data_IF_868789066947
#
_entry.id   IF_868789066947
#
_cell.length_a   1.000
_cell.length_b   1.000
_cell.length_c   1.000
_cell.angle_alpha   90.00
_cell.angle_beta   90.00
_cell.angle_gamma   90.00
#
_symmetry.space_group_name_H-M   'P 1'
#
loop_
_entity.id
_entity.type
_entity.pdbx_description
1 polymer ?
#
# COMPACT_ATOMS: atom_id res chain seq x y z
N UNK A 1 43.03 -32.67 0.79
CA UNK A 1 41.88 -32.07 1.75
C UNK A 1 41.99 -30.97 2.75
N UNK A 2 41.56 -29.62 1.86
CA UNK A 2 41.77 -28.84 2.69
C UNK A 2 40.73 -27.64 3.12
N UNK A 3 40.29 -28.05 4.50
CA UNK A 3 39.14 -27.33 5.29
C UNK A 3 38.87 -26.37 4.79
N UNK A 4 37.64 -25.73 4.58
CA UNK A 4 36.24 -24.95 4.69
C UNK A 4 37.16 -23.66 5.65
N UNK A 5 37.13 -22.97 4.58
CA UNK A 5 37.02 -21.43 5.04
C UNK A 5 35.90 -21.11 4.42
N UNK A 6 35.10 -21.10 4.26
CA UNK A 6 33.51 -20.85 4.18
C UNK A 6 33.27 -19.63 4.81
N UNK A 7 33.79 -18.48 3.57
CA UNK A 7 32.91 -17.25 3.92
C UNK A 7 31.71 -17.25 3.72
N UNK A 8 30.89 -17.09 4.49
CA UNK A 8 29.11 -16.75 4.28
C UNK A 8 28.81 -16.32 3.34
N UNK A 9 29.11 -16.67 2.69
CA UNK A 9 28.63 -16.05 1.30
C UNK A 9 27.04 -15.89 0.80
N UNK A 10 26.72 -14.90 0.61
CA UNK A 10 25.43 -14.20 0.77
C UNK A 10 25.07 -14.66 -0.93
N UNK A 11 23.98 -15.25 -0.39
CA UNK A 11 23.52 -15.81 -2.01
C UNK A 11 22.51 -14.44 -2.84
N UNK A 12 23.55 -13.69 -3.61
CA UNK A 12 23.26 -12.30 -4.01
C UNK A 12 21.85 -13.09 -5.55
N UNK A 13 22.21 -14.53 -5.61
CA UNK A 13 20.68 -14.58 -6.95
C UNK A 13 19.97 -14.70 -6.33
N UNK A 14 19.49 -15.54 -5.33
CA UNK A 14 18.23 -16.12 -4.29
C UNK A 14 17.93 -14.63 -4.36
N UNK A 15 18.71 -13.58 -3.51
CA UNK A 15 18.12 -12.55 -2.95
C UNK A 15 17.96 -11.50 -4.32
N UNK A 16 18.54 -11.49 -5.67
CA UNK A 16 17.44 -10.89 -7.25
C UNK A 16 16.27 -11.64 -6.91
N UNK A 17 16.60 -12.89 -7.03
CA UNK A 17 15.05 -13.43 -7.50
C UNK A 17 13.96 -13.31 -6.72
N UNK A 18 14.62 -13.14 -4.93
CA UNK A 18 13.33 -12.77 -3.71
C UNK A 18 12.74 -11.25 -4.51
N UNK A 19 13.79 -10.57 -4.41
CA UNK A 19 13.42 -8.89 -4.34
C UNK A 19 12.50 -8.56 -5.82
N UNK A 20 12.70 -9.19 -6.89
CA UNK A 20 11.99 -9.39 -8.07
C UNK A 20 10.79 -9.87 -8.20
N UNK A 21 10.20 -11.16 -7.18
CA UNK A 21 9.50 -11.57 -6.88
C UNK A 21 8.43 -10.65 -6.04
N UNK A 22 8.71 -10.31 -4.90
CA UNK A 22 8.26 -9.28 -4.28
C UNK A 22 8.00 -7.93 -4.84
N UNK A 23 8.45 -7.62 -6.10
CA UNK A 23 8.80 -6.13 -6.63
C UNK A 23 7.36 -7.14 -7.96
N UNK A 24 6.84 -7.98 -8.35
CA UNK A 24 6.21 -8.27 -9.13
C UNK A 24 5.14 -8.77 -8.65
N UNK A 25 5.03 -9.09 -7.07
CA UNK A 25 3.73 -9.07 -6.13
C UNK A 25 2.92 -8.09 -5.96
N UNK A 26 3.54 -6.76 -5.96
CA UNK A 26 3.64 -5.49 -5.57
C UNK A 26 2.99 -4.40 -6.17
N UNK A 27 3.54 -4.86 -7.81
CA UNK A 27 3.21 -3.75 -9.15
C UNK A 27 2.27 -2.90 -9.33
N UNK A 28 0.85 -3.49 -8.10
CA UNK A 28 -0.41 -2.75 -8.45
C UNK A 28 -1.23 -3.19 -9.63
N UNK A 29 -0.35 -3.37 -10.81
CA UNK A 29 -0.97 -4.23 -12.01
C UNK A 29 -1.47 -5.35 -11.50
N UNK A 30 -2.93 -4.93 -11.40
CA UNK A 30 -3.44 -6.62 -11.01
C UNK A 30 -4.31 -7.43 -12.63
N UNK A 31 -3.83 -8.30 -13.26
CA UNK A 31 -4.11 -8.52 -14.49
C UNK A 31 -3.76 -8.04 -15.96
N UNK A 32 -2.86 -7.14 -15.43
CA UNK A 32 -1.77 -6.82 -16.84
C UNK A 32 -0.76 -7.25 -17.10
N UNK A 33 0.20 -7.48 -17.79
CA UNK A 33 1.03 -8.03 -18.28
C UNK A 33 2.14 -6.52 -17.63
N UNK A 34 3.46 -7.16 -16.78
CA UNK A 34 4.48 -5.89 -16.27
C UNK A 34 5.16 -6.39 -17.68
N UNK A 35 5.70 -5.24 -18.20
CA UNK A 35 6.98 -4.85 -18.78
C UNK A 35 8.28 -5.64 -18.09
N UNK A 36 9.02 -5.56 -19.17
CA UNK A 36 10.34 -6.44 -18.54
C UNK A 36 10.98 -5.22 -17.50
N UNK A 37 11.41 -4.10 -17.70
CA UNK A 37 11.60 -3.36 -16.97
C UNK A 37 10.81 -2.78 -15.77
N UNK A 38 9.76 -3.25 -16.07
CA UNK A 38 8.82 -3.10 -14.26
C UNK A 38 8.77 -4.05 -13.66
N UNK A 39 9.60 -5.38 -14.46
CA UNK A 39 9.64 -6.31 -13.17
C UNK A 39 10.58 -6.23 -11.62
N UNK A 40 11.79 -5.32 -12.69
CA UNK A 40 12.88 -5.01 -12.31
C UNK A 40 12.66 -3.96 -11.14
N UNK A 41 11.20 -2.87 -11.12
CA UNK A 41 11.04 -1.87 -10.44
C UNK A 41 10.72 -2.50 -8.65
N UNK A 42 11.42 -1.70 -7.92
CA UNK A 42 11.14 -2.24 -6.63
C UNK A 42 10.63 -0.99 -5.73
N UNK A 43 9.78 -0.90 -5.43
CA UNK A 43 9.02 0.44 -5.31
C UNK A 43 8.63 -0.10 -3.56
N UNK A 44 7.96 0.96 -3.13
CA UNK A 44 7.78 1.65 -1.25
C UNK A 44 6.66 0.11 -0.77
N UNK A 45 5.35 -0.15 -1.50
CA UNK A 45 4.84 -1.56 -1.65
C UNK A 45 5.59 -2.43 -1.48
N UNK A 46 6.33 -2.66 -2.45
CA UNK A 46 7.04 -4.26 -2.55
C UNK A 46 8.22 -3.88 -1.70
N UNK A 47 8.82 -3.41 -1.24
CA UNK A 47 9.65 -2.80 0.35
C UNK A 47 9.12 -3.37 1.51
N UNK A 48 7.80 -2.64 1.86
CA UNK A 48 7.23 -2.61 3.38
C UNK A 48 6.88 -4.25 3.46
N UNK A 49 6.28 -4.66 2.17
CA UNK A 49 5.75 -6.67 2.11
C UNK A 49 6.98 -7.40 2.26
N UNK A 50 8.09 -6.89 1.29
CA UNK A 50 9.20 -7.78 1.67
C UNK A 50 10.17 -7.63 3.60
N UNK A 51 9.70 -6.57 3.96
CA UNK A 51 10.49 -6.14 5.06
C UNK A 51 9.51 -6.84 6.49
N UNK A 52 8.17 -6.80 5.90
CA UNK A 52 7.17 -7.47 7.18
C UNK A 52 7.09 -8.78 6.69
N UNK A 53 7.57 -9.66 5.81
CA UNK A 53 7.12 -11.08 6.08
C UNK A 53 8.82 -11.44 6.22
N UNK A 54 9.89 -10.60 5.93
CA UNK A 54 11.44 -10.91 6.17
C UNK A 54 11.55 -10.91 7.97
N UNK A 55 11.15 -9.94 8.94
CA UNK A 55 11.15 -9.25 10.03
C UNK A 55 9.66 -9.70 10.76
N UNK A 56 8.88 -10.57 10.44
CA UNK A 56 7.46 -10.81 11.39
C UNK A 56 7.90 -11.49 12.72
N UNK A 57 7.60 -11.01 13.83
CA UNK A 57 7.66 -11.51 15.03
C UNK A 57 9.47 -11.37 15.62
N UNK A 58 10.52 -10.79 14.93
CA UNK A 58 11.33 -10.78 15.42
C UNK A 58 11.92 -9.04 15.87
N UNK A 59 11.85 -9.39 17.49
CA UNK A 59 12.06 -8.20 18.26
C UNK A 59 13.14 -7.16 18.47
N UNK A 60 14.05 -7.95 17.72
CA UNK A 60 15.32 -7.43 17.77
C UNK A 60 15.77 -5.91 16.74
N UNK A 61 14.53 -6.41 16.09
CA UNK A 61 14.14 -5.36 14.48
C UNK A 61 13.31 -4.47 14.89
N UNK A 62 12.52 -4.12 15.83
CA UNK A 62 11.63 -3.10 16.20
C UNK A 62 12.06 -1.93 15.31
N UNK A 63 11.22 -1.14 14.18
CA UNK A 63 11.77 -0.12 13.69
C UNK A 63 12.03 0.06 12.32
N UNK A 64 12.54 -1.01 11.79
CA UNK A 64 13.28 -1.73 10.80
C UNK A 64 12.34 -1.70 9.56
N UNK A 65 11.45 -1.45 9.78
CA UNK A 65 9.93 -0.60 8.33
C UNK A 65 10.59 0.87 8.27
N UNK A 66 10.46 1.63 8.91
CA UNK A 66 11.10 2.45 9.09
C UNK A 66 12.30 3.08 8.45
N UNK A 67 13.51 2.22 8.47
CA UNK A 67 14.96 2.33 8.65
C UNK A 67 14.09 1.98 6.86
N UNK A 68 14.14 0.80 6.34
CA UNK A 68 13.83 0.39 5.11
C UNK A 68 13.12 1.48 3.98
N UNK A 69 12.33 2.31 4.48
CA UNK A 69 12.04 3.06 3.15
C UNK A 69 12.86 4.64 3.07
N UNK A 70 13.45 4.80 4.76
CA UNK A 70 13.74 5.73 4.36
C UNK A 70 15.63 5.02 3.30
N UNK A 71 16.11 3.84 3.33
CA UNK A 71 17.06 3.23 2.78
C UNK A 71 16.76 2.98 1.27
N UNK A 72 15.74 2.69 0.90
CA UNK A 72 14.58 2.69 -0.28
C UNK A 72 14.98 4.18 -0.89
N UNK A 73 14.20 5.27 -0.11
CA UNK A 73 14.35 6.45 -0.50
C UNK A 73 15.06 6.71 -1.24
N UNK A 74 16.66 6.57 -0.34
CA UNK A 74 18.22 7.02 -0.32
C UNK A 74 18.85 6.38 -1.53
N UNK A 75 18.28 5.33 -1.93
CA UNK A 75 19.04 4.53 -3.02
C UNK A 75 18.15 4.04 -4.45
N UNK A 76 17.06 5.19 -4.86
CA UNK A 76 16.59 5.35 -5.41
C UNK A 76 17.64 5.94 -6.80
N UNK A 77 17.32 5.47 -8.40
CA UNK A 77 17.85 6.03 -9.48
C UNK A 77 17.70 7.49 -9.81
N UNK A 78 16.79 8.04 -9.42
CA UNK A 78 16.43 9.24 -9.58
C UNK A 78 15.03 9.47 -8.17
N UNK A 79 15.28 10.89 -7.26
CA UNK A 79 14.55 10.81 -6.60
C UNK A 79 13.24 11.11 -6.91
N UNK A 80 12.89 11.61 -8.44
CA UNK A 80 11.12 11.76 -8.58
C UNK A 80 10.66 10.69 -9.01
N UNK A 81 11.92 9.59 -8.89
CA UNK A 81 11.47 7.93 -9.35
C UNK A 81 10.59 7.55 -7.73
N UNK A 82 9.48 6.58 -8.33
CA UNK A 82 8.92 6.05 -7.22
C UNK A 82 9.30 4.70 -6.77
N UNK A 83 10.79 4.00 -7.64
CA UNK A 83 11.19 2.92 -7.17
C UNK A 83 12.93 2.83 -7.41
N UNK A 84 13.03 1.68 -6.58
CA UNK A 84 14.72 1.49 -7.41
C UNK A 84 14.96 0.56 -8.39
N UNK A 85 15.69 0.44 -9.37
CA UNK A 85 15.92 -0.78 -9.63
C UNK A 85 16.35 -1.60 -9.41
N UNK A 86 15.95 -3.15 -9.95
CA UNK A 86 17.27 -3.96 -9.17
C UNK A 86 18.49 -4.75 -9.80
N UNK A 87 19.57 -4.45 -8.98
CA UNK A 87 20.47 -5.18 -9.79
C UNK A 87 21.69 -5.64 -8.54
N UNK A 88 22.49 -6.02 -8.59
CA UNK A 88 23.00 -7.04 -7.84
C UNK A 88 24.00 -6.11 -6.72
N UNK A 89 24.08 -4.76 -7.64
CA UNK A 89 24.80 -3.67 -6.96
C UNK A 89 24.03 -3.10 -5.81
N UNK A 90 23.01 -2.75 -6.19
CA UNK A 90 22.10 -2.19 -5.61
C UNK A 90 21.20 -2.65 -4.65
N UNK A 91 21.14 -4.10 -4.50
CA UNK A 91 20.91 -4.61 -3.50
C UNK A 91 21.81 -5.01 -2.24
N UNK A 92 22.90 -4.80 -2.50
CA UNK A 92 24.32 -4.69 -1.67
C UNK A 92 24.55 -3.73 -0.94
N UNK A 93 24.24 -2.61 -1.71
CA UNK A 93 24.12 -1.21 -1.46
C UNK A 93 23.13 -1.16 -0.20
N UNK A 94 21.92 -1.09 -0.77
CA UNK A 94 20.76 -1.51 0.21
C UNK A 94 20.69 -2.15 2.13
N UNK A 95 21.06 -3.19 1.35
CA UNK A 95 21.67 -3.91 2.42
C UNK A 95 22.42 -3.21 4.05
N UNK A 96 23.39 -3.02 3.39
CA UNK A 96 24.19 -2.25 3.62
C UNK A 96 23.65 -0.77 4.53
N UNK A 97 23.86 -0.11 3.77
CA UNK A 97 22.39 0.46 4.11
C UNK A 97 21.91 0.87 5.11
N UNK A 98 20.55 -0.23 5.02
CA UNK A 98 19.66 -1.00 6.16
C UNK A 98 20.55 -1.21 7.54
N UNK A 99 21.52 -2.06 7.30
CA UNK A 99 22.39 -2.31 8.08
C UNK A 99 22.62 -1.09 9.30
N UNK A 100 23.39 -0.31 8.35
CA UNK A 100 23.76 1.04 8.99
C UNK A 100 22.57 1.81 9.79
N UNK A 101 21.71 1.68 9.16
CA UNK A 101 20.56 2.70 9.97
C UNK A 101 19.87 2.03 10.70
N UNK A 102 20.00 0.63 10.98
CA UNK A 102 19.30 -0.09 11.92
C UNK A 102 20.33 -0.66 13.35
N UNK A 103 21.96 -0.47 13.28
CA UNK A 103 22.77 0.00 14.00
C UNK A 103 22.86 1.17 14.65
N UNK A 104 23.02 2.52 13.75
CA UNK A 104 23.33 3.66 14.63
C UNK A 104 22.66 3.91 15.95
N UNK A 105 21.01 3.48 15.53
CA UNK A 105 20.31 3.89 16.82
C UNK A 105 21.27 3.03 17.91
N UNK A 106 21.54 2.15 18.03
CA UNK A 106 21.54 1.00 19.37
C UNK A 106 23.08 1.23 19.88
N UNK A 107 23.82 1.98 18.76
CA UNK A 107 25.33 2.48 18.91
C UNK A 107 25.58 3.44 19.81
N UNK A 108 24.49 4.64 19.64
CA UNK A 108 24.48 5.75 19.62
C UNK A 108 25.32 6.66 18.78
N UNK A 109 25.64 6.30 17.70
CA UNK A 109 26.62 7.02 16.58
C UNK A 109 25.82 7.59 15.18
N UNK A 110 26.64 8.39 14.67
CA UNK A 110 25.91 9.13 13.18
C UNK A 110 26.66 8.20 12.40
N UNK A 111 25.62 8.00 10.86
CA UNK A 111 25.94 7.27 10.19
C UNK A 111 27.06 7.08 9.15
N UNK A 112 27.76 8.73 9.45
CA UNK A 112 29.04 8.93 9.07
C UNK A 112 30.02 8.42 9.65
N UNK A 113 29.75 7.91 10.93
CA UNK A 113 31.05 7.33 11.78
C UNK A 113 31.09 6.21 11.89
N UNK A 114 29.88 5.06 11.18
CA UNK A 114 30.02 3.39 11.39
C UNK A 114 30.22 3.34 9.62
N UNK A 115 31.78 2.33 9.92
CA UNK A 115 32.20 2.25 8.13
C UNK A 115 31.36 1.21 7.57
N UNK A 116 31.04 0.84 6.56
CA UNK A 116 30.42 0.04 5.90
C UNK A 116 31.13 -1.27 6.03
N UNK A 117 32.38 -1.60 5.96
CA UNK A 117 33.63 -2.69 6.14
C UNK A 117 32.94 -3.29 7.75
N UNK A 118 32.97 -2.29 8.57
CA UNK A 118 32.85 -2.75 10.21
C UNK A 118 32.40 -4.15 10.20
N UNK A 119 33.03 -5.16 11.34
CA UNK A 119 32.16 -6.37 11.37
C UNK A 119 31.22 -6.21 11.94
N UNK A 120 30.69 -5.63 12.28
CA UNK A 120 29.12 -5.81 12.99
C UNK A 120 27.97 -5.03 11.98
N UNK A 121 28.48 -4.12 11.02
CA UNK A 121 27.74 -3.95 9.89
C UNK A 121 27.74 -5.10 9.08
N UNK A 122 28.78 -6.13 8.41
CA UNK A 122 28.98 -7.00 8.26
C UNK A 122 27.89 -8.48 8.41
N UNK A 123 27.88 -8.52 9.89
CA UNK A 123 27.05 -9.21 10.45
C UNK A 123 25.91 -9.11 10.28
N UNK A 124 25.40 -8.18 10.86
CA UNK A 124 24.03 -7.44 10.35
C UNK A 124 23.52 -7.83 9.49
N UNK A 125 23.92 -7.35 8.51
CA UNK A 125 23.98 -7.38 6.62
C UNK A 125 23.66 -8.87 6.47
N UNK A 126 24.37 -9.79 6.54
CA UNK A 126 24.30 -11.43 6.69
C UNK A 126 22.93 -11.89 7.17
N UNK A 127 22.83 -11.52 8.29
CA UNK A 127 21.40 -12.18 9.09
C UNK A 127 20.50 -11.85 8.46
N UNK A 128 20.27 -10.26 8.24
CA UNK A 128 19.06 -9.61 7.61
C UNK A 128 19.02 -10.37 6.06
N UNK A 129 19.90 -10.58 5.14
CA UNK A 129 20.03 -11.30 3.72
C UNK A 129 19.31 -12.51 4.35
N UNK A 130 19.97 -13.35 4.89
CA UNK A 130 19.13 -14.67 5.28
C UNK A 130 17.78 -14.34 5.69
N UNK A 131 17.00 -13.47 6.53
CA UNK A 131 15.92 -13.43 6.89
C UNK A 131 14.87 -13.17 5.51
N UNK A 132 15.14 -12.35 4.63
CA UNK A 132 15.13 -11.81 3.50
C UNK A 132 14.80 -13.10 2.44
N UNK A 133 15.68 -14.10 2.39
CA UNK A 133 15.57 -15.61 1.66
C UNK A 133 15.29 -16.26 2.05
N UNK A 134 14.78 -16.46 3.35
CA UNK A 134 13.21 -17.16 4.31
C UNK A 134 12.22 -16.70 3.87
N UNK A 135 11.84 -15.47 3.62
CA UNK A 135 10.56 -14.23 3.42
C UNK A 135 9.48 -15.19 2.23
N UNK A 136 8.78 -15.60 2.28
CA UNK A 136 7.23 -15.99 1.93
C UNK A 136 6.74 -14.88 1.26
N UNK A 137 6.35 -14.14 -0.15
CA UNK A 137 5.53 -13.33 -0.91
C UNK A 137 4.34 -13.39 -0.38
N UNK A 138 3.66 -14.99 0.48
CA UNK A 138 2.17 -14.93 1.13
C UNK A 138 1.51 -14.85 -0.23
N UNK A 139 1.68 -15.53 -1.21
CA UNK A 139 0.20 -15.18 -2.45
C UNK A 139 -0.59 -16.16 -1.92
N UNK A 140 -0.83 -16.75 -0.24
CA UNK A 140 -1.52 -17.79 0.15
C UNK A 140 -2.94 -16.84 0.47
N UNK A 141 -3.88 -16.41 0.30
CA UNK A 141 -5.20 -15.55 0.81
C UNK A 141 -5.21 -13.90 0.60
N UNK A 142 -6.21 -13.75 -0.56
CA UNK A 142 -6.49 -12.65 -0.67
C UNK A 142 -6.98 -12.20 0.30
N UNK A 143 -6.84 -11.29 1.17
CA UNK A 143 -7.29 -10.56 2.32
C UNK A 143 -7.94 -9.69 1.65
N UNK A 144 -9.20 -9.28 2.17
CA UNK A 144 -10.16 -8.52 1.96
C UNK A 144 -9.79 -7.04 2.25
N UNK A 145 -9.51 -6.34 1.55
CA UNK A 145 -8.74 -4.75 1.68
C UNK A 145 -9.16 -4.41 3.11
N UNK A 146 -8.39 -4.24 4.02
CA UNK A 146 -9.37 -3.26 5.33
C UNK A 146 -9.16 -1.85 5.18
N UNK A 147 -8.90 -1.18 3.98
CA UNK A 147 -8.86 0.23 3.45
C UNK A 147 -10.54 0.20 3.37
N UNK A 148 -11.46 0.91 4.72
CA UNK A 148 -12.68 1.32 4.82
C UNK A 148 -13.20 2.00 3.76
N UNK A 149 -12.57 2.75 2.35
CA UNK A 149 -12.68 3.48 1.87
C UNK A 149 -14.09 2.83 1.02
N UNK A 150 -14.84 1.56 0.83
CA UNK A 150 -15.33 0.97 0.27
C UNK A 150 -16.60 0.45 0.95
N UNK A 151 -16.15 0.64 2.10
CA UNK A 151 -17.48 0.19 3.60
C UNK A 151 -18.51 1.57 3.38
N UNK A 152 -17.95 2.78 2.72
CA UNK A 152 -19.06 4.05 3.22
C UNK A 152 -19.58 4.58 1.58
N UNK A 153 -19.51 3.59 0.56
CA UNK A 153 -19.55 3.99 -0.81
C UNK A 153 -20.75 3.95 -1.14
N UNK A 154 -21.43 2.83 -0.66
CA UNK A 154 -22.53 2.29 -0.63
C UNK A 154 -23.73 2.07 0.29
N UNK A 155 -23.29 3.01 0.99
CA UNK A 155 -24.70 3.23 2.72
C UNK A 155 -25.54 4.55 2.24
N UNK A 156 -26.87 4.37 1.57
CA UNK A 156 -27.48 5.29 1.37
C UNK A 156 -28.29 5.43 2.74
N UNK A 157 -28.52 5.12 3.78
CA UNK A 157 -28.64 5.73 5.01
C UNK A 157 -28.43 7.04 5.56
N UNK A 158 -26.96 7.21 4.84
CA UNK A 158 -26.21 8.72 4.91
C UNK A 158 -26.63 9.54 3.73
N UNK A 159 -27.30 9.45 3.04
CA UNK A 159 -27.65 10.15 1.93
C UNK A 159 -28.87 11.41 2.58
N UNK A 160 -27.96 12.80 2.11
CA UNK A 160 -29.00 13.47 3.27
C UNK A 160 -29.59 14.72 1.70
N UNK A 161 -30.63 15.52 1.88
CA UNK A 161 -30.83 16.36 0.98
C UNK A 161 -30.94 16.06 -0.16
N UNK A 162 -30.47 16.91 -1.14
CA UNK A 162 -30.94 16.67 -2.85
C UNK A 162 -30.14 15.09 -3.51
N UNK A 163 -29.02 14.27 -2.75
CA UNK A 163 -29.37 12.81 -3.04
C UNK A 163 -30.38 11.90 -2.63
N UNK A 164 -30.63 12.33 -1.53
CA UNK A 164 -32.16 11.50 -1.22
C UNK A 164 -33.21 11.58 -2.17
N UNK A 165 -33.59 12.60 -2.80
CA UNK A 165 -34.45 13.06 -4.03
C UNK A 165 -33.90 12.24 -5.73
N UNK A 166 -32.51 12.27 -5.53
CA UNK A 166 -31.46 12.03 -6.75
C UNK A 166 -32.07 10.04 -6.82
N UNK A 167 -31.39 9.65 -5.55
CA UNK A 167 -31.74 7.70 -5.47
C UNK A 167 -32.48 7.57 -4.31
N UNK A 168 -32.51 6.12 -4.78
CA UNK A 168 -33.79 4.84 -3.91
C UNK A 168 -32.65 4.23 -2.95
N UNK A 169 -33.62 3.53 -2.19
CA UNK A 169 -33.06 2.70 -0.83
C UNK A 169 -31.90 1.97 -0.95
N UNK A 170 -31.69 1.62 -2.24
CA UNK A 170 -30.97 0.52 -3.09
C UNK A 170 -29.44 1.47 -3.37
N UNK A 171 -29.77 2.74 -3.46
CA UNK A 171 -28.40 3.49 -4.04
C UNK A 171 -28.40 3.36 -5.48
N UNK A 172 -29.44 3.36 -6.21
CA UNK A 172 -29.73 3.46 -7.40
C UNK A 172 -30.64 4.81 -7.87
N UNK A 173 -29.90 5.19 -8.75
CA UNK A 173 -30.62 7.01 -8.71
C UNK A 173 -31.43 6.53 -9.62
N UNK A 174 -32.87 7.50 -9.23
CA UNK A 174 -34.13 7.67 -9.61
C UNK A 174 -34.34 8.27 -11.16
N UNK A 175 -33.18 8.64 -11.67
CA UNK A 175 -33.21 9.06 -13.36
C UNK A 175 -33.94 10.51 -13.05
N UNK A 176 -34.68 10.45 -13.90
CA UNK A 176 -35.36 11.91 -14.35
C UNK A 176 -36.35 12.70 -13.12
N UNK A 177 -37.17 11.49 -12.26
CA UNK A 177 -38.17 12.02 -11.05
C UNK A 177 -36.98 12.07 -10.36
N UNK A 178 -36.13 11.96 -9.36
CA UNK A 178 -35.06 12.36 -8.69
C UNK A 178 -34.41 13.98 -9.15
N UNK A 179 -34.96 14.39 -9.94
CA UNK A 179 -34.31 15.54 -10.72
C UNK A 179 -34.99 16.96 -11.36
N UNK A 180 -36.43 16.13 -11.04
CA UNK A 180 -37.80 17.08 -11.40
C UNK A 180 -38.35 17.93 -9.70
N UNK A 181 -38.13 19.07 -9.96
CA UNK A 181 -38.76 19.94 -8.96
C UNK A 181 -40.43 19.59 -9.50
N UNK A 182 -41.11 18.70 -9.33
CA UNK A 182 -42.59 18.57 -9.42
C UNK A 182 -43.11 19.84 -8.61
N UNK A 183 -43.03 20.62 -9.29
CA UNK A 183 -44.07 21.94 -8.89
C UNK A 183 -45.66 22.15 -8.25
N UNK A 184 -46.54 21.85 -7.38
CA UNK A 184 -48.21 21.81 -7.67
C UNK A 184 -49.00 23.03 -8.39
N UNK A 185 -49.20 22.61 -9.53
CA UNK A 185 -49.59 23.48 -10.71
C UNK A 185 -50.98 23.91 -10.18
N UNK A 186 -51.79 23.85 -8.87
CA UNK A 186 -52.73 24.31 -8.81
C UNK A 186 -52.73 25.32 -8.39
N UNK A 187 -52.04 26.38 -8.33
CA UNK A 187 -51.79 27.58 -8.82
C UNK A 187 -52.33 28.52 -7.48
N UNK A 188 -51.01 29.44 -7.02
CA UNK A 188 -51.17 30.27 -5.89
C UNK A 188 -52.35 31.38 -5.71
N UNK A 189 -53.47 30.19 -5.20
CA UNK A 189 -54.66 31.73 -4.60
C UNK A 189 -54.65 31.98 -2.87
N UNK A 190 -54.22 32.79 -2.77
CA UNK A 190 -54.10 32.46 -1.01
C UNK A 190 -55.13 33.08 -0.07
N UNK A 191 -56.23 32.99 -0.64
CA UNK A 191 -57.47 32.55 0.16
C UNK A 191 -58.66 31.51 -0.10
N UNK A 192 -58.34 30.01 -1.21
CA UNK A 192 -59.28 29.52 -0.89
C UNK A 192 -58.85 28.21 -0.16
N UNK A 193 -59.75 27.83 0.58
CA UNK A 193 -59.70 26.88 1.75
C UNK A 193 -60.65 25.93 1.10
N UNK A 194 -61.51 25.83 -0.01
CA UNK A 194 -62.48 24.91 -1.01
C UNK A 194 -61.67 23.46 -1.97
N UNK A 195 -60.63 23.54 -1.81
CA UNK A 195 -59.86 22.58 -2.19
C UNK A 195 -60.07 21.12 -2.05
N UNK A 196 -61.28 20.43 -2.90
CA UNK A 196 -61.85 19.05 -3.24
C UNK A 196 -63.03 18.87 -2.23
N UNK A 197 -63.66 20.35 -2.20
CA UNK A 197 -65.25 20.18 -1.05
C UNK A 197 -66.56 20.93 -1.62
N UNK A 198 -66.50 20.69 -3.17
CA UNK A 198 -67.76 21.17 -4.04
C UNK A 198 -68.67 19.83 -4.38
N UNK A 199 -68.27 18.79 -4.02
CA UNK A 199 -69.22 17.26 -4.66
C UNK A 199 -69.96 16.99 -2.98
N UNK A 200 -68.96 18.08 -1.98
CA UNK A 200 -69.93 17.44 -0.74
C UNK A 200 -71.29 18.64 -0.54
N UNK A 201 -71.79 19.32 -1.30
CA UNK A 201 -72.58 20.50 -1.09
C UNK A 201 -73.70 20.05 -2.24
N UNK A 202 -73.86 19.30 -3.23
CA UNK A 202 -75.14 18.92 -4.27
C UNK A 202 -75.50 17.63 -3.19
N UNK A 203 -75.97 17.99 -2.49
CA UNK A 203 -77.37 16.44 -1.91
C UNK A 203 -78.39 17.32 -1.05
#
# INVERSE_FOLDING_TARGET
MAAEGGKLEIDMDGLLNKFQTFAINSSGKRGEQLTEAEKTHFNAKANGKLIKQAFEGKKQYVGISAHADIVLSQNKDDKKLPYMTLSREKIDTYLTDLAVKHLCPKLKLKEKELARDDPRVVECKTEMASFILSADPGITKVKESKTGNVKGLTDTSKYTGTSKERFDASGKGKGKEGRVDIKDDSGYVLAYKGKETYDSKQQ
#
